data_IF_633436654241
#
_entry.id   IF_633436654241
#
_cell.length_a   1.000
_cell.length_b   1.000
_cell.length_c   1.000
_cell.angle_alpha   90.00
_cell.angle_beta   90.00
_cell.angle_gamma   90.00
#
_symmetry.space_group_name_H-M   'P 1'
#
loop_
_entity.id
_entity.type
_entity.pdbx_description
1 polymer ?
#
# COMPACT_ATOMS: atom_id res chain seq x y z
N UNK A 1 58.53 37.97 -36.44
CA UNK A 1 59.09 37.52 -35.34
C UNK A 1 59.35 36.12 -35.65
N UNK A 2 60.97 35.73 -35.39
CA UNK A 2 61.99 35.31 -34.95
C UNK A 2 60.77 33.48 -34.64
N UNK A 3 61.21 32.56 -35.52
CA UNK A 3 62.94 32.00 -35.33
C UNK A 3 62.36 30.09 -34.71
N UNK A 4 62.28 28.69 -35.63
CA UNK A 4 63.72 27.97 -35.65
C UNK A 4 63.23 26.70 -34.96
N UNK A 5 63.89 25.82 -35.05
CA UNK A 5 64.20 24.27 -35.03
C UNK A 5 63.83 23.22 -33.59
N UNK A 6 62.84 22.51 -34.30
CA UNK A 6 63.56 21.18 -34.18
C UNK A 6 64.06 20.60 -32.81
N UNK A 7 63.46 19.44 -32.19
CA UNK A 7 64.15 18.41 -31.21
C UNK A 7 63.53 17.80 -31.21
N UNK A 8 64.28 16.49 -32.61
CA UNK A 8 64.93 14.66 -31.52
C UNK A 8 64.39 13.86 -31.41
N UNK A 9 64.54 12.81 -31.91
CA UNK A 9 64.41 11.50 -31.53
C UNK A 9 64.22 10.77 -30.13
N UNK A 10 63.69 9.49 -29.69
CA UNK A 10 63.24 9.32 -28.00
C UNK A 10 63.09 8.30 -27.85
N UNK A 11 63.92 7.00 -28.39
CA UNK A 11 63.74 5.85 -28.46
C UNK A 11 63.40 5.39 -27.09
N UNK A 12 62.58 4.08 -26.13
CA UNK A 12 63.08 3.69 -25.36
C UNK A 12 61.17 2.72 -24.79
N UNK A 13 61.75 1.79 -25.21
CA UNK A 13 60.95 0.65 -24.57
C UNK A 13 61.68 -0.02 -22.89
N UNK A 14 60.33 0.43 -22.12
CA UNK A 14 60.32 -0.45 -21.03
C UNK A 14 59.72 -0.72 -20.07
N UNK A 15 58.71 -2.29 -20.14
CA UNK A 15 57.51 -2.68 -19.70
C UNK A 15 58.45 -2.74 -18.22
N UNK A 16 57.78 -2.32 -17.19
CA UNK A 16 58.05 -2.57 -15.94
C UNK A 16 56.42 -3.39 -15.56
N UNK A 17 55.92 -4.54 -15.28
CA UNK A 17 55.06 -4.91 -14.51
C UNK A 17 55.37 -4.51 -12.91
N UNK A 18 54.42 -4.37 -12.01
CA UNK A 18 54.03 -4.26 -10.90
C UNK A 18 52.44 -4.83 -10.41
N UNK A 19 52.41 -5.85 -10.06
CA UNK A 19 51.26 -6.28 -9.65
C UNK A 19 50.82 -5.26 -8.40
N UNK A 20 49.87 -4.35 -8.30
CA UNK A 20 49.26 -4.75 -7.37
C UNK A 20 47.73 -4.95 -6.93
N UNK A 21 47.68 -6.32 -6.31
CA UNK A 21 46.56 -7.09 -5.34
C UNK A 21 46.55 -5.97 -4.45
N UNK A 22 45.73 -5.31 -4.68
CA UNK A 22 44.47 -4.60 -3.55
C UNK A 22 43.23 -5.50 -3.13
N UNK A 23 43.46 -6.54 -2.37
CA UNK A 23 42.68 -6.90 -1.82
C UNK A 23 40.92 -6.57 -1.49
N UNK A 24 40.27 -6.48 -2.79
CA UNK A 24 39.03 -5.86 -2.23
C UNK A 24 38.44 -6.94 -0.87
N UNK A 25 38.16 -6.16 0.03
CA UNK A 25 37.56 -6.69 1.08
C UNK A 25 36.30 -6.92 0.51
N UNK A 26 35.53 -7.76 0.36
CA UNK A 26 33.92 -7.73 0.03
C UNK A 26 33.09 -8.12 1.36
N UNK A 27 33.20 -6.55 1.99
CA UNK A 27 31.96 -6.42 2.78
C UNK A 27 30.62 -6.71 2.17
N UNK A 28 30.00 -8.22 2.84
CA UNK A 28 29.38 -8.98 2.86
C UNK A 28 27.64 -8.52 3.22
N UNK A 29 27.52 -7.50 3.01
CA UNK A 29 25.91 -7.01 3.63
C UNK A 29 25.70 -7.98 4.56
N UNK A 30 24.84 -8.11 5.00
CA UNK A 30 24.15 -9.42 5.47
C UNK A 30 22.57 -9.03 5.08
N UNK A 31 22.48 -9.80 3.85
CA UNK A 31 21.05 -9.22 3.40
C UNK A 31 19.79 -10.07 4.26
N UNK A 32 19.69 -8.99 5.38
CA UNK A 32 18.63 -9.40 6.63
C UNK A 32 17.32 -9.69 5.15
N UNK A 33 16.94 -11.23 5.37
CA UNK A 33 15.71 -11.91 4.88
C UNK A 33 14.70 -10.69 6.08
N UNK A 34 14.22 -9.95 5.29
CA UNK A 34 12.93 -9.51 5.92
C UNK A 34 11.91 -10.03 5.42
N UNK A 35 11.04 -11.13 6.67
CA UNK A 35 10.20 -12.12 6.24
C UNK A 35 9.06 -10.96 6.04
N UNK A 36 8.78 -10.77 4.85
CA UNK A 36 7.31 -10.26 4.07
C UNK A 36 6.32 -10.15 5.03
N UNK A 37 6.28 -9.75 6.41
CA UNK A 37 4.90 -10.12 6.81
C UNK A 37 3.77 -9.54 5.82
N UNK A 38 2.74 -10.68 5.64
CA UNK A 38 1.77 -10.19 4.94
C UNK A 38 1.01 -8.87 5.42
N UNK A 39 0.34 -8.20 4.66
CA UNK A 39 -0.33 -6.67 5.20
C UNK A 39 -1.78 -7.03 5.89
N UNK A 40 -2.18 -6.40 6.88
CA UNK A 40 -3.21 -6.62 7.71
C UNK A 40 -3.83 -5.60 7.66
N UNK A 41 -5.28 -5.71 7.67
CA UNK A 41 -6.66 -4.64 7.50
C UNK A 41 -7.61 -4.84 8.61
N UNK A 42 -7.81 -4.39 9.23
CA UNK A 42 -8.66 -3.72 10.53
C UNK A 42 -9.84 -2.94 9.94
N UNK A 43 -11.35 -3.01 10.31
CA UNK A 43 -12.41 -2.41 10.78
C UNK A 43 -13.00 -2.15 11.69
N UNK A 44 -13.50 -0.83 11.95
CA UNK A 44 -13.86 -0.37 13.22
C UNK A 44 -15.36 0.62 13.43
N UNK A 45 -15.82 0.41 14.28
CA UNK A 45 -16.36 -0.42 15.21
C UNK A 45 -16.67 -1.94 14.32
N UNK A 46 -16.67 -3.04 15.13
CA UNK A 46 -17.70 -3.96 14.63
C UNK A 46 -17.88 -5.38 15.74
N UNK A 47 -19.13 -5.47 15.92
CA UNK A 47 -20.32 -5.02 14.67
C UNK A 47 -20.43 -3.81 14.52
N UNK A 48 -20.83 -2.85 13.36
CA UNK A 48 -21.26 -1.77 12.81
C UNK A 48 -22.69 -1.74 13.10
N UNK A 49 -23.72 -0.57 13.64
CA UNK A 49 -24.72 -0.30 13.42
C UNK A 49 -25.27 -0.26 12.20
N UNK A 50 -26.72 -1.26 11.84
CA UNK A 50 -26.55 -0.92 9.86
C UNK A 50 -28.06 0.32 10.24
N UNK A 51 -27.52 1.77 10.19
CA UNK A 51 -28.21 2.62 10.47
C UNK A 51 -27.38 3.83 9.23
N UNK A 52 -28.12 4.98 8.61
CA UNK A 52 -27.43 6.08 7.96
C UNK A 52 -26.46 6.73 8.55
N UNK A 53 -25.63 7.09 8.09
CA UNK A 53 -24.39 8.01 8.73
C UNK A 53 -23.56 7.46 9.52
N UNK A 54 -23.53 5.84 9.63
CA UNK A 54 -22.65 5.20 10.45
C UNK A 54 -20.82 5.60 10.17
N UNK A 55 -20.35 5.92 11.35
CA UNK A 55 -18.82 5.90 10.30
C UNK A 55 -17.97 4.84 10.85
N UNK A 56 -16.97 4.41 10.04
CA UNK A 56 -16.16 2.85 10.01
C UNK A 56 -15.16 3.73 9.71
N UNK A 57 -13.85 3.12 10.53
CA UNK A 57 -12.71 3.45 10.34
C UNK A 57 -12.02 2.09 9.56
N UNK A 58 -11.04 2.26 8.22
CA UNK A 58 -10.66 1.14 8.12
C UNK A 58 -9.24 1.52 8.06
N UNK A 59 -8.11 0.51 8.30
CA UNK A 59 -6.85 0.69 9.05
C UNK A 59 -6.09 -0.54 8.66
N UNK A 60 -4.69 -0.28 8.18
CA UNK A 60 -4.11 -1.62 7.33
C UNK A 60 -2.56 -0.83 7.95
N UNK A 61 -1.45 -1.83 8.10
CA UNK A 61 -0.03 -2.62 7.99
C UNK A 61 0.09 -3.04 7.37
N UNK A 62 1.80 -2.87 6.69
CA UNK A 62 2.60 -4.01 6.16
C UNK A 62 2.24 -4.05 4.94
N UNK A 63 1.91 -2.86 3.82
CA UNK A 63 2.05 -2.23 3.17
C UNK A 63 3.17 -2.08 2.06
N UNK A 64 3.66 -1.58 0.88
CA UNK A 64 4.09 -1.00 0.91
C UNK A 64 4.20 0.61 1.10
N UNK A 65 5.27 1.40 1.65
CA UNK A 65 5.14 2.84 1.77
C UNK A 65 4.83 4.07 0.61
N UNK A 66 4.10 4.88 0.87
CA UNK A 66 3.35 5.41 -0.12
C UNK A 66 2.97 4.65 -1.38
N UNK A 67 2.36 3.57 -0.71
CA UNK A 67 1.46 3.07 -1.89
C UNK A 67 -0.09 3.61 -2.37
N UNK A 68 -0.66 3.64 -2.93
CA UNK A 68 -1.96 4.08 -3.39
C UNK A 68 -2.59 3.11 -3.05
N UNK A 69 -3.82 2.31 -2.34
CA UNK A 69 -4.76 1.81 -2.59
C UNK A 69 -5.97 1.67 -3.00
N UNK A 70 -6.60 0.15 -3.47
CA UNK A 70 -7.95 0.20 -3.82
C UNK A 70 -8.63 -0.29 -2.76
N UNK A 71 -9.99 0.23 -2.45
CA UNK A 71 -10.81 -0.70 -1.59
C UNK A 71 -11.74 -1.13 -1.75
N UNK A 72 -12.09 -2.55 -2.64
CA UNK A 72 -13.15 -2.98 -3.26
C UNK A 72 -14.24 -3.91 -2.09
N UNK A 73 -15.42 -3.59 -2.62
CA UNK A 73 -16.65 -3.98 -1.71
C UNK A 73 -17.80 -4.81 -2.80
N UNK A 74 -18.58 -5.39 -2.65
CA UNK A 74 -19.63 -5.87 -3.25
C UNK A 74 -20.53 -5.30 -2.94
N UNK A 75 -20.94 -4.50 -3.66
CA UNK A 75 -22.49 -3.73 -3.60
C UNK A 75 -23.83 -3.52 -4.44
N UNK A 76 -24.61 -3.64 -4.26
CA UNK A 76 -25.62 -3.89 -5.20
C UNK A 76 -25.46 -5.21 -6.61
N UNK A 77 -24.84 -6.15 -5.80
CA UNK A 77 -24.26 -6.93 -6.75
C UNK A 77 -23.19 -7.26 -7.60
N UNK A 78 -23.00 -6.04 -7.72
CA UNK A 78 -21.30 -5.45 -8.02
C UNK A 78 -20.03 -5.35 -7.31
N UNK A 79 -18.69 -5.45 -7.94
CA UNK A 79 -17.89 -4.80 -7.15
C UNK A 79 -17.20 -3.67 -7.39
N UNK A 80 -17.31 -2.64 -6.22
CA UNK A 80 -17.50 -1.37 -6.51
C UNK A 80 -16.12 -0.77 -5.27
N UNK A 81 -15.38 -0.01 -5.99
CA UNK A 81 -14.21 0.83 -5.38
C UNK A 81 -14.71 2.19 -4.56
N UNK A 82 -14.47 1.55 -3.02
CA UNK A 82 -15.11 3.18 -2.01
C UNK A 82 -13.84 3.72 -2.16
N UNK A 83 -12.83 4.41 -2.71
CA UNK A 83 -11.53 4.69 -1.88
C UNK A 83 -11.95 6.04 -2.59
N UNK A 84 -13.19 6.82 -3.16
CA UNK A 84 -13.75 8.02 -3.15
C UNK A 84 -14.36 8.56 -2.05
N UNK A 85 -14.84 7.71 -1.37
CA UNK A 85 -15.81 7.39 -0.84
C UNK A 85 -15.69 7.75 0.87
N UNK A 86 -14.20 7.10 1.20
CA UNK A 86 -13.42 7.45 1.94
C UNK A 86 -12.50 8.77 2.47
N UNK A 87 -12.39 8.91 3.62
CA UNK A 87 -11.28 10.02 4.42
C UNK A 87 -10.76 9.80 5.33
N UNK A 88 -8.72 10.32 5.20
CA UNK A 88 -8.28 10.39 3.64
C UNK A 88 -8.37 9.18 2.94
N UNK A 89 -8.22 9.75 1.36
CA UNK A 89 -7.54 8.83 0.78
C UNK A 89 -6.84 7.59 0.79
N UNK A 90 -6.90 6.32 0.73
CA UNK A 90 -6.40 5.01 1.44
C UNK A 90 -4.59 5.18 0.58
N UNK A 91 -3.78 5.71 1.55
CA UNK A 91 -2.48 5.99 0.67
C UNK A 91 -1.56 6.00 1.96
N UNK A 92 -1.10 4.74 1.94
CA UNK A 92 0.15 4.29 3.20
C UNK A 92 0.71 5.44 3.59
N UNK A 93 1.56 5.56 4.42
CA UNK A 93 2.75 6.37 4.91
C UNK A 93 3.65 5.77 5.17
N UNK A 94 4.88 6.33 5.82
CA UNK A 94 6.30 5.82 5.31
C UNK A 94 6.68 4.71 5.87
N UNK A 95 5.53 4.11 6.27
CA UNK A 95 5.76 2.85 7.77
C UNK A 95 4.90 1.91 6.50
N UNK A 96 4.26 2.48 5.62
CA UNK A 96 3.44 1.66 5.34
C UNK A 96 2.01 1.04 6.13
N UNK A 97 1.71 2.25 6.14
CA UNK A 97 0.52 1.80 7.34
C UNK A 97 -0.46 3.03 6.83
N UNK A 98 -1.93 2.52 6.73
CA UNK A 98 -2.81 3.61 6.27
C UNK A 98 -4.07 3.12 7.53
N UNK A 99 -5.04 4.89 7.24
CA UNK A 99 -6.11 4.82 8.15
C UNK A 99 -7.27 5.75 7.25
N UNK A 100 -8.42 5.35 6.96
CA UNK A 100 -9.62 6.33 6.41
C UNK A 100 -11.22 5.64 6.93
N UNK A 101 -11.65 6.64 6.92
CA UNK A 101 -13.12 6.61 7.14
C UNK A 101 -14.01 6.62 6.33
N UNK A 102 -14.91 5.81 6.42
CA UNK A 102 -16.26 5.60 5.69
C UNK A 102 -17.92 6.08 6.16
N UNK A 103 -17.86 7.50 5.86
CA UNK A 103 -19.26 7.69 6.20
C UNK A 103 -20.35 6.74 5.34
N UNK A 104 -20.80 5.70 6.16
CA UNK A 104 -21.59 4.91 5.19
C UNK A 104 -23.53 5.46 5.44
N UNK A 105 -23.59 6.29 4.33
CA UNK A 105 -25.24 6.85 4.27
C UNK A 105 -26.10 6.56 3.15
N UNK A 106 -25.71 6.97 1.73
CA UNK A 106 -25.85 6.19 0.36
C UNK A 106 -26.26 5.05 -0.09
N UNK A 107 -25.13 4.45 0.52
CA UNK A 107 -25.46 2.69 0.07
C UNK A 107 -26.59 2.20 1.25
N UNK A 108 -26.83 2.05 2.40
CA UNK A 108 -27.98 2.14 3.01
C UNK A 108 -29.36 2.79 3.03
N UNK A 109 -29.04 3.84 2.44
CA UNK A 109 -30.79 4.42 1.82
C UNK A 109 -30.66 3.72 0.98
N UNK A 110 -29.99 2.99 -0.58
CA UNK A 110 -30.18 2.53 -2.08
C UNK A 110 -30.23 1.31 -1.43
N UNK A 111 -29.89 0.62 -0.49
CA UNK A 111 -30.17 -0.72 0.01
C UNK A 111 -29.09 -1.53 -0.83
N UNK A 112 -27.78 -1.13 -1.18
CA UNK A 112 -26.64 -1.57 -1.68
C UNK A 112 -26.31 -2.11 -1.26
N UNK A 113 -26.22 -2.21 0.41
CA UNK A 113 -25.25 -3.37 1.50
C UNK A 113 -26.41 -3.46 2.21
N UNK A 114 -26.65 -4.95 2.51
CA UNK A 114 -27.47 -5.94 3.34
C UNK A 114 -27.05 -5.75 4.54
N UNK A 115 -27.59 -6.05 5.59
CA UNK A 115 -27.44 -6.02 7.36
C UNK A 115 -27.25 -7.23 7.77
N UNK A 116 -25.79 -7.15 6.91
CA UNK A 116 -25.21 -8.97 6.66
C UNK A 116 -23.30 -8.78 7.33
N UNK A 117 -22.61 -9.73 6.88
CA UNK A 117 -21.43 -9.25 6.57
C UNK A 117 -20.82 -9.15 4.94
N UNK A 118 -20.11 -8.49 5.44
CA UNK A 118 -19.66 -8.16 4.13
C UNK A 118 -17.68 -8.21 3.62
N UNK A 119 -16.75 -8.60 2.81
CA UNK A 119 -15.68 -8.40 2.68
C UNK A 119 -15.10 -7.22 2.13
N UNK A 120 -14.38 -6.31 2.69
CA UNK A 120 -13.88 -5.45 1.94
C UNK A 120 -12.47 -5.87 1.40
N UNK A 121 -12.25 -6.10 0.34
CA UNK A 121 -10.91 -6.44 -0.50
C UNK A 121 -9.53 -4.78 -0.81
N UNK A 122 -8.43 -4.93 -0.04
CA UNK A 122 -7.31 -4.03 -0.42
C UNK A 122 -6.56 -4.64 -1.35
N UNK A 123 -6.17 -3.72 -2.61
CA UNK A 123 -5.71 -3.82 -3.83
C UNK A 123 -4.85 -2.86 -4.14
N UNK A 124 -3.72 -3.34 -5.30
CA UNK A 124 -3.05 -2.39 -5.72
C UNK A 124 -3.09 -1.49 -6.75
N UNK A 125 -2.26 -0.91 -7.73
CA UNK A 125 -3.36 -0.28 -8.75
C UNK A 125 -3.56 -0.99 -10.03
N UNK A 126 -3.09 -2.00 -9.70
CA UNK A 126 -3.57 -3.16 -10.95
C UNK A 126 -4.35 -3.94 -10.45
N UNK A 127 -5.20 -3.76 -9.83
CA UNK A 127 -5.99 -4.76 -8.72
C UNK A 127 -5.98 -5.78 -8.54
N UNK A 128 -4.91 -6.06 -7.72
CA UNK A 128 -4.39 -7.67 -7.03
C UNK A 128 -4.33 -7.61 -5.50
N UNK A 129 -5.56 -8.21 -5.02
CA UNK A 129 -5.40 -8.54 -3.57
C UNK A 129 -4.48 -8.38 -3.23
N UNK A 130 -4.41 -7.30 -1.97
CA UNK A 130 -2.87 -7.45 -1.03
C UNK A 130 -3.49 -8.06 0.31
N UNK A 131 -4.65 -7.70 0.77
CA UNK A 131 -5.25 -8.20 2.17
C UNK A 131 -6.82 -8.25 1.92
N UNK A 132 -7.72 -8.52 3.08
CA UNK A 132 -9.11 -8.49 3.40
C UNK A 132 -9.48 -7.85 4.70
N UNK A 133 -10.48 -7.69 4.91
CA UNK A 133 -11.11 -7.47 6.16
C UNK A 133 -12.64 -7.62 5.97
N UNK A 134 -13.46 -7.64 7.18
CA UNK A 134 -15.05 -7.75 7.24
C UNK A 134 -15.48 -6.71 8.03
N UNK A 135 -16.25 -6.22 6.75
CA UNK A 135 -17.10 -5.79 7.64
C UNK A 135 -18.42 -5.99 8.53
N UNK A 136 -18.97 -6.56 9.61
CA UNK A 136 -19.98 -6.65 10.08
C UNK A 136 -20.95 -6.04 10.75
N UNK A 137 -22.26 -5.68 9.85
CA UNK A 137 -23.14 -5.17 10.41
C UNK A 137 -24.29 -5.83 11.15
N UNK A 138 -24.70 -5.15 12.65
CA UNK A 138 -25.49 -5.52 13.37
C UNK A 138 -26.92 -5.92 12.90
N UNK A 139 -27.46 -6.89 13.48
CA UNK A 139 -29.41 -7.06 12.79
C UNK A 139 -29.65 -6.11 13.05
N UNK A 140 -30.80 -5.25 12.57
CA UNK A 140 -31.39 -4.28 13.16
C UNK A 140 -32.40 -4.68 13.92
N UNK A 141 -32.77 -4.53 15.49
CA UNK A 141 -34.15 -4.87 16.30
C UNK A 141 -34.66 -4.75 15.66
N UNK A 142 -35.98 -5.18 15.35
CA UNK A 142 -37.04 -4.74 14.94
C UNK A 142 -38.21 -3.85 16.59
N UNK A 143 -37.83 -2.78 16.52
CA UNK A 143 -38.88 -2.17 17.22
C UNK A 143 -40.37 -2.56 16.82
N UNK A 144 -40.89 -3.31 17.81
CA UNK A 144 -42.39 -3.15 17.85
C UNK A 144 -43.34 -2.59 18.18
N UNK A 145 -44.17 -1.94 17.12
CA UNK A 145 -44.96 -0.47 17.22
C UNK A 145 -46.24 -1.10 18.31
N UNK A 146 -45.61 -0.37 19.23
CA UNK A 146 -47.12 -0.45 20.36
C UNK A 146 -47.90 -0.27 19.41
N UNK A 147 -49.37 -0.27 19.41
CA UNK A 147 -51.06 0.09 18.96
C UNK A 147 -51.32 0.55 19.40
#
# INVERSE_FOLDING_TARGET
MNAIKKFVRGTALTLFFLAALLGGTSCSVPMRHEVASKPTVTISPSPVDYKRRVKVAISGSGFKPKQELGLLIVMGGAPSDIGALVKPKPVTNEKGEFSSVWVIDGEIRRKLLDPTSHTIEVTDEEWTPLARATLVFKKPEKEEKKK
#
